data_IF_142434066666
#
_entry.id   IF_142434066666
#
_cell.length_a   1.000
_cell.length_b   1.000
_cell.length_c   1.000
_cell.angle_alpha   90.00
_cell.angle_beta   90.00
_cell.angle_gamma   90.00
#
_symmetry.space_group_name_H-M   'P 1'
#
loop_
_entity.id
_entity.type
_entity.pdbx_description
1 polymer ?
#
# COMPACT_ATOMS: atom_id res chain seq x y z
N UNK A 1 25.44 -55.67 -66.16
CA UNK A 1 24.19 -55.44 -66.63
C UNK A 1 23.07 -56.21 -65.32
N UNK A 2 22.77 -55.28 -64.65
CA UNK A 2 22.03 -53.94 -64.81
C UNK A 2 21.46 -53.09 -63.11
N UNK A 3 21.54 -52.39 -63.12
CA UNK A 3 21.75 -50.68 -62.18
C UNK A 3 20.94 -50.82 -60.91
N UNK A 4 21.19 -49.86 -60.54
CA UNK A 4 21.17 -48.99 -58.95
C UNK A 4 19.81 -49.01 -58.95
N UNK A 5 19.23 -48.66 -57.92
CA UNK A 5 18.28 -47.71 -57.57
C UNK A 5 18.23 -47.21 -56.19
N UNK A 6 18.00 -45.67 -56.90
CA UNK A 6 18.08 -44.74 -56.14
C UNK A 6 17.44 -44.50 -55.02
N UNK A 7 17.62 -44.56 -53.32
CA UNK A 7 16.54 -43.82 -52.38
C UNK A 7 15.74 -42.36 -52.26
N UNK A 8 14.74 -42.91 -52.56
CA UNK A 8 13.47 -41.48 -52.31
C UNK A 8 14.19 -40.59 -51.07
N UNK A 9 14.49 -39.37 -51.35
CA UNK A 9 14.53 -37.72 -50.91
C UNK A 9 13.00 -37.45 -50.20
N UNK A 10 13.05 -37.56 -48.88
CA UNK A 10 12.12 -37.06 -48.06
C UNK A 10 12.22 -35.67 -47.87
N UNK A 11 11.19 -34.60 -48.52
CA UNK A 11 11.68 -33.43 -48.20
C UNK A 11 11.40 -32.79 -47.12
N UNK A 12 12.29 -31.77 -46.44
CA UNK A 12 11.90 -30.91 -45.42
C UNK A 12 10.83 -30.12 -44.84
N UNK A 13 9.51 -30.12 -45.45
CA UNK A 13 8.49 -29.26 -45.47
C UNK A 13 7.56 -30.29 -44.72
N UNK A 14 7.75 -31.68 -44.78
CA UNK A 14 6.78 -32.82 -43.87
C UNK A 14 6.78 -32.59 -42.53
N UNK A 15 7.53 -31.85 -41.92
CA UNK A 15 7.75 -32.14 -40.35
C UNK A 15 6.92 -30.74 -39.35
N UNK A 16 6.10 -30.11 -40.34
CA UNK A 16 5.37 -28.93 -39.52
C UNK A 16 4.12 -29.25 -39.55
N UNK A 17 3.45 -30.10 -40.05
CA UNK A 17 2.00 -30.10 -39.97
C UNK A 17 1.50 -31.18 -39.13
N UNK A 18 1.54 -31.61 -37.94
CA UNK A 18 0.71 -32.15 -37.11
C UNK A 18 1.54 -32.88 -35.11
N UNK A 19 0.81 -31.55 -34.72
CA UNK A 19 0.89 -31.22 -33.34
C UNK A 19 -0.20 -30.67 -32.55
N UNK A 20 -1.15 -30.72 -33.64
CA UNK A 20 -2.61 -30.12 -32.39
C UNK A 20 -3.13 -31.35 -31.26
N UNK A 21 -2.94 -31.30 -29.63
CA UNK A 21 -3.30 -31.69 -28.72
C UNK A 21 -2.90 -33.21 -28.74
N UNK A 22 -2.44 -33.43 -27.59
CA UNK A 22 -2.43 -34.40 -26.66
C UNK A 22 -0.89 -35.47 -26.06
N UNK A 23 -0.52 -34.79 -24.98
CA UNK A 23 0.28 -35.64 -24.25
C UNK A 23 1.66 -36.57 -24.76
N UNK A 24 2.74 -36.04 -23.64
CA UNK A 24 3.68 -36.27 -23.38
C UNK A 24 4.83 -36.27 -24.44
N UNK A 25 6.32 -36.05 -24.01
CA UNK A 25 7.44 -36.32 -24.20
C UNK A 25 8.21 -35.65 -23.14
N UNK A 26 8.81 -36.05 -22.48
CA UNK A 26 9.55 -36.36 -21.74
C UNK A 26 10.95 -36.80 -22.68
N UNK A 27 12.18 -36.45 -22.31
CA UNK A 27 13.31 -36.60 -22.74
C UNK A 27 14.11 -35.18 -23.29
N UNK A 28 14.88 -34.29 -22.01
CA UNK A 28 15.97 -33.62 -22.76
C UNK A 28 16.56 -32.83 -21.23
N UNK A 29 16.85 -33.59 -20.49
CA UNK A 29 16.74 -33.30 -19.27
C UNK A 29 17.73 -32.37 -18.26
N UNK A 30 17.93 -31.78 -19.26
CA UNK A 30 18.91 -30.49 -18.45
C UNK A 30 18.64 -29.06 -19.17
N UNK A 31 18.49 -28.94 -20.12
CA UNK A 31 18.18 -27.95 -20.81
C UNK A 31 17.13 -27.70 -20.85
N UNK A 32 16.09 -28.59 -21.02
CA UNK A 32 14.44 -28.01 -20.97
C UNK A 32 13.91 -27.58 -19.90
N UNK A 33 14.79 -27.74 -18.72
CA UNK A 33 14.50 -27.32 -17.36
C UNK A 33 14.34 -25.57 -17.68
N UNK A 34 15.32 -25.26 -18.29
CA UNK A 34 15.61 -24.19 -18.04
C UNK A 34 15.05 -23.10 -19.23
N UNK A 35 14.18 -23.70 -19.80
CA UNK A 35 13.92 -22.98 -21.25
C UNK A 35 12.20 -23.42 -20.92
N UNK A 36 11.32 -24.31 -19.96
CA UNK A 36 10.11 -24.24 -19.30
C UNK A 36 10.30 -23.14 -17.71
N UNK A 37 11.03 -23.25 -17.03
CA UNK A 37 10.95 -22.40 -16.49
C UNK A 37 11.07 -20.82 -16.53
N UNK A 38 12.00 -20.57 -17.83
CA UNK A 38 11.96 -19.22 -18.31
C UNK A 38 10.50 -19.30 -18.69
N UNK A 39 9.72 -19.74 -19.47
CA UNK A 39 8.68 -19.98 -20.12
C UNK A 39 7.35 -19.59 -19.07
N UNK A 40 7.45 -20.47 -17.70
CA UNK A 40 6.76 -20.35 -16.79
C UNK A 40 6.55 -19.13 -15.60
N UNK A 41 8.66 -18.83 -15.97
CA UNK A 41 8.66 -17.46 -14.99
C UNK A 41 8.10 -16.22 -15.70
N UNK A 42 8.50 -16.12 -17.39
CA UNK A 42 8.02 -15.12 -18.17
C UNK A 42 6.06 -14.95 -17.84
N UNK A 43 5.17 -16.53 -18.27
CA UNK A 43 4.01 -16.00 -17.67
C UNK A 43 3.27 -15.48 -16.66
N UNK A 44 4.03 -16.02 -15.64
CA UNK A 44 3.78 -15.45 -13.98
C UNK A 44 3.95 -14.00 -14.38
N UNK A 45 5.04 -13.35 -14.59
CA UNK A 45 5.01 -12.03 -14.84
C UNK A 45 3.89 -11.54 -15.15
N UNK A 46 3.99 -11.61 -16.55
CA UNK A 46 2.52 -11.23 -17.68
C UNK A 46 1.44 -11.21 -16.97
N UNK A 47 1.19 -12.62 -15.94
CA UNK A 47 0.12 -12.21 -15.06
C UNK A 47 -0.14 -11.43 -14.07
N UNK A 48 0.91 -10.85 -13.60
CA UNK A 48 1.27 -9.68 -12.38
C UNK A 48 0.47 -8.28 -13.81
N UNK A 49 1.17 -8.02 -14.73
CA UNK A 49 1.21 -7.18 -15.60
C UNK A 49 0.14 -7.00 -15.67
N UNK A 50 -1.40 -8.07 -16.12
CA UNK A 50 -2.45 -8.44 -16.69
C UNK A 50 -3.43 -7.77 -15.82
N UNK A 51 -3.07 -7.66 -14.23
CA UNK A 51 -3.88 -8.25 -13.12
C UNK A 51 -5.11 -6.54 -13.13
N UNK A 52 -5.85 -6.60 -12.83
CA UNK A 52 -7.41 -5.46 -12.54
C UNK A 52 -7.49 -5.39 -11.50
N UNK A 53 -7.42 -4.36 -10.49
CA UNK A 53 -8.14 -4.52 -9.66
C UNK A 53 -9.52 -3.04 -10.13
N UNK A 54 -11.01 -3.60 -9.71
CA UNK A 54 -11.98 -3.22 -9.94
C UNK A 54 -11.93 -1.87 -9.29
N UNK A 55 -11.99 -0.11 -10.19
CA UNK A 55 -12.00 0.53 -9.82
C UNK A 55 -13.45 1.29 -9.35
N UNK A 56 -14.78 1.44 -9.50
CA UNK A 56 -15.76 1.49 -9.27
C UNK A 56 -16.34 0.54 -7.93
N UNK A 57 -17.20 0.87 -7.18
CA UNK A 57 -17.62 0.13 -6.44
C UNK A 57 -17.61 0.67 -4.87
N UNK A 58 -18.63 0.19 -3.58
CA UNK A 58 -18.62 0.78 -2.53
C UNK A 58 -17.97 1.50 -1.84
N UNK A 59 -16.67 1.36 -2.02
CA UNK A 59 -15.33 1.58 -0.79
C UNK A 59 -14.21 2.07 -2.93
N UNK A 60 -13.58 3.03 -2.04
CA UNK A 60 -12.51 3.31 -3.05
C UNK A 60 -11.69 2.07 -2.71
N UNK A 61 -10.72 1.55 -4.24
CA UNK A 61 -10.04 -0.01 -4.42
C UNK A 61 -8.86 -0.31 -3.54
N UNK A 62 -8.13 1.20 -3.39
CA UNK A 62 -7.00 0.51 -2.91
C UNK A 62 -7.48 0.53 -1.24
N UNK A 63 -8.28 0.85 -0.52
CA UNK A 63 -8.74 0.55 1.30
C UNK A 63 -8.52 -0.95 1.35
N UNK A 64 -9.06 -1.77 0.58
CA UNK A 64 -9.38 -3.08 0.62
C UNK A 64 -8.52 -4.22 -0.74
N UNK A 65 -7.67 -3.60 -1.52
CA UNK A 65 -6.81 -4.16 -2.41
C UNK A 65 -5.88 -5.07 -1.88
N UNK A 66 -5.34 -6.29 -2.19
CA UNK A 66 -4.22 -6.30 -2.19
C UNK A 66 -2.94 -5.61 -1.69
N UNK A 67 -1.67 -5.92 -0.87
CA UNK A 67 -0.74 -4.97 -0.80
C UNK A 67 0.00 -5.38 -2.55
N UNK A 68 0.25 -3.88 -2.50
CA UNK A 68 1.19 -3.83 -4.12
C UNK A 68 2.76 -3.61 -3.67
N UNK A 69 3.45 -4.12 -4.87
CA UNK A 69 5.12 -4.13 -5.36
C UNK A 69 5.34 -2.27 -4.70
N UNK A 70 4.72 -1.94 -5.31
CA UNK A 70 5.46 -0.42 -5.17
C UNK A 70 3.53 0.82 -4.74
N UNK A 71 4.28 1.49 -4.05
CA UNK A 71 2.91 2.84 -3.43
C UNK A 71 3.68 4.07 -3.10
N UNK A 72 3.08 5.15 -3.99
CA UNK A 72 3.45 6.03 -4.31
C UNK A 72 2.18 7.10 -3.60
N UNK A 73 2.54 7.65 -2.62
CA UNK A 73 1.63 8.70 -1.82
C UNK A 73 2.07 10.85 -2.26
N UNK A 74 1.26 11.04 -3.00
CA UNK A 74 1.52 12.62 -3.41
C UNK A 74 0.20 13.81 -2.35
N UNK A 75 0.44 14.18 -2.08
CA UNK A 75 -0.35 15.56 -1.60
C UNK A 75 -0.39 16.65 -2.74
N UNK A 76 -1.53 17.36 -2.85
CA UNK A 76 -1.99 18.85 -3.74
C UNK A 76 -2.29 19.62 -2.88
N UNK A 77 -1.79 21.00 -3.35
CA UNK A 77 -2.48 22.05 -2.64
C UNK A 77 -3.00 22.96 -3.94
N UNK A 78 -4.66 23.27 -3.70
CA UNK A 78 -5.43 23.79 -4.54
C UNK A 78 -4.79 24.87 -4.49
N UNK A 79 -5.03 25.86 -5.91
CA UNK A 79 -4.14 27.24 -6.52
C UNK A 79 -5.06 28.14 -6.07
N UNK A 80 -4.68 29.75 -5.22
CA UNK A 80 -5.56 30.87 -4.53
C UNK A 80 -6.51 31.02 -5.89
N UNK A 81 -7.34 31.52 -4.90
CA UNK A 81 -8.89 31.66 -5.88
C UNK A 81 -9.68 30.17 -6.87
N UNK A 82 -9.35 29.39 -6.29
CA UNK A 82 -10.00 28.05 -7.20
C UNK A 82 -11.31 28.57 -6.43
N UNK A 83 -12.35 28.05 -7.64
CA UNK A 83 -13.81 27.90 -7.59
C UNK A 83 -14.30 26.26 -7.15
N UNK A 84 -15.33 26.25 -6.12
CA UNK A 84 -15.81 24.86 -5.67
C UNK A 84 -16.00 23.66 -7.48
N UNK A 85 -16.84 24.56 -8.53
CA UNK A 85 -16.91 24.06 -9.70
C UNK A 85 -15.43 23.69 -10.17
N UNK A 86 -14.58 24.39 -10.20
CA UNK A 86 -12.78 24.19 -10.68
C UNK A 86 -12.79 22.67 -10.00
N UNK A 87 -12.81 22.91 -9.01
CA UNK A 87 -12.44 21.57 -8.06
C UNK A 87 -13.47 20.44 -8.36
N UNK A 88 -14.59 20.69 -8.36
CA UNK A 88 -15.02 19.43 -9.27
C UNK A 88 -14.97 19.28 -10.34
N UNK A 89 -14.85 20.10 -11.21
CA UNK A 89 -14.40 19.67 -12.72
C UNK A 89 -12.62 18.63 -12.64
N UNK A 90 -12.08 19.23 -11.65
CA UNK A 90 -10.97 18.11 -11.45
C UNK A 90 -10.91 16.91 -10.84
N UNK A 91 -12.10 16.60 -10.28
CA UNK A 91 -12.41 15.66 -9.43
C UNK A 91 -13.35 14.38 -10.92
N UNK A 92 -14.00 15.44 -11.28
CA UNK A 92 -14.49 14.67 -12.51
C UNK A 92 -13.39 13.70 -13.55
N UNK A 93 -12.59 15.09 -14.17
CA UNK A 93 -11.31 14.30 -14.77
C UNK A 93 -10.63 13.54 -14.12
N UNK A 94 -10.03 13.69 -13.06
CA UNK A 94 -9.42 12.18 -11.99
C UNK A 94 -9.89 11.42 -12.15
N UNK A 95 -11.74 11.33 -11.93
CA UNK A 95 -12.20 10.02 -11.80
C UNK A 95 -12.20 9.40 -13.15
N UNK A 96 -12.40 9.90 -14.13
CA UNK A 96 -12.33 9.39 -15.64
C UNK A 96 -11.26 8.78 -16.08
N UNK A 97 -10.01 9.52 -15.68
CA UNK A 97 -8.97 9.13 -15.99
C UNK A 97 -8.21 7.89 -15.06
N UNK A 98 -8.36 7.83 -13.78
CA UNK A 98 -8.04 6.58 -12.73
C UNK A 98 -8.94 5.52 -13.21
N UNK A 99 -10.26 6.08 -13.93
CA UNK A 99 -10.96 4.64 -14.66
C UNK A 99 -10.21 4.04 -15.85
N UNK A 100 -9.74 4.99 -16.37
CA UNK A 100 -8.99 4.21 -17.51
C UNK A 100 -8.05 3.57 -17.38
N UNK A 101 -7.03 4.43 -16.53
CA UNK A 101 -5.81 4.01 -16.11
C UNK A 101 -5.57 2.30 -15.24
N UNK A 102 -6.75 2.48 -14.54
CA UNK A 102 -6.97 1.19 -13.82
C UNK A 102 -7.00 -0.04 -14.50
N UNK A 103 -8.14 0.28 -15.65
CA UNK A 103 -8.49 -0.75 -16.72
C UNK A 103 -7.17 -0.75 -17.72
N UNK A 104 -6.20 -0.83 -17.62
CA UNK A 104 -4.62 -0.70 -18.52
C UNK A 104 -5.23 0.86 -19.94
N UNK A 105 -5.93 1.76 -20.17
CA UNK A 105 -6.55 1.91 -20.92
C UNK A 105 -5.66 3.35 -21.06
N UNK A 106 -5.33 3.78 -22.41
CA UNK A 106 -4.88 5.10 -22.10
C UNK A 106 -5.80 6.38 -21.89
N UNK A 107 -4.92 7.64 -21.45
CA UNK A 107 -5.91 8.79 -20.99
C UNK A 107 -5.76 10.01 -21.94
N UNK A 108 -6.70 10.88 -21.96
CA UNK A 108 -6.22 12.08 -22.94
C UNK A 108 -4.86 12.91 -22.93
N UNK A 109 -4.18 13.23 -23.62
CA UNK A 109 -2.90 14.11 -23.57
C UNK A 109 -1.46 12.94 -23.08
N UNK A 110 -2.15 11.57 -23.26
CA UNK A 110 -0.87 10.71 -22.63
C UNK A 110 0.24 10.35 -23.16
N UNK A 111 1.44 10.51 -22.83
CA UNK A 111 2.81 10.17 -23.53
C UNK A 111 3.43 8.96 -23.78
N UNK A 112 2.84 8.24 -23.82
CA UNK A 112 3.24 7.19 -24.11
C UNK A 112 3.88 6.06 -23.00
N UNK A 113 4.60 6.89 -21.85
CA UNK A 113 5.28 6.01 -20.93
C UNK A 113 4.86 4.68 -20.32
N UNK A 114 3.57 4.91 -20.13
CA UNK A 114 3.04 2.93 -20.08
C UNK A 114 3.05 2.48 -20.97
N UNK A 115 3.00 2.79 -22.23
CA UNK A 115 2.75 1.62 -23.94
C UNK A 115 3.40 0.38 -23.14
N UNK A 116 2.34 -0.33 -23.55
CA UNK A 116 3.14 -1.57 -23.27
C UNK A 116 2.70 -2.36 -22.10
N UNK A 117 2.85 -1.55 -21.29
CA UNK A 117 2.15 -1.97 -19.45
C UNK A 117 0.69 -2.41 -19.60
N UNK A 118 0.14 -3.50 -19.06
CA UNK A 118 -0.90 -3.50 -18.38
C UNK A 118 -1.19 -2.84 -17.25
N UNK A 119 -2.39 -3.29 -16.25
CA UNK A 119 -2.72 -2.02 -15.37
C UNK A 119 -2.36 -2.29 -13.93
N UNK A 120 -1.68 -3.52 -13.85
CA UNK A 120 -0.44 -4.01 -12.77
C UNK A 120 -1.06 -3.56 -11.62
N UNK A 121 -2.68 -4.55 -11.24
CA UNK A 121 -3.22 -4.19 -10.34
C UNK A 121 -3.34 -2.84 -9.36
N UNK A 122 -2.95 -1.79 -10.45
CA UNK A 122 -3.45 0.04 -10.12
C UNK A 122 -4.33 0.35 -9.42
N UNK A 123 -4.05 0.76 -8.27
CA UNK A 123 -5.64 1.43 -7.72
C UNK A 123 -5.15 3.17 -7.52
N UNK A 124 -5.83 3.88 -6.99
CA UNK A 124 -6.18 5.62 -6.93
C UNK A 124 -7.12 6.04 -6.02
N UNK A 125 -6.36 5.93 -4.92
CA UNK A 125 -7.32 6.41 -3.82
C UNK A 125 -7.45 7.94 -3.53
N UNK A 126 -8.25 8.87 -3.24
CA UNK A 126 -8.12 10.02 -3.18
C UNK A 126 -9.12 10.84 -2.04
N UNK A 127 -8.22 11.09 -1.10
CA UNK A 127 -8.79 11.56 0.13
C UNK A 127 -8.64 13.67 0.27
N UNK A 128 -9.77 14.30 0.46
CA UNK A 128 -9.70 15.71 1.18
C UNK A 128 -9.32 15.62 2.70
N UNK A 129 -7.84 16.51 2.21
CA UNK A 129 -7.48 17.08 3.64
C UNK A 129 -8.46 17.94 4.42
N UNK A 130 -8.50 18.71 5.79
CA UNK A 130 -9.23 19.63 6.50
C UNK A 130 -8.79 20.89 5.62
N UNK A 131 -7.58 21.50 4.93
CA UNK A 131 -7.46 22.74 4.43
C UNK A 131 -8.41 22.64 3.11
N UNK A 132 -8.68 21.81 2.50
CA UNK A 132 -9.36 21.83 1.17
C UNK A 132 -10.89 21.84 1.57
N UNK A 133 -11.18 21.25 2.77
CA UNK A 133 -13.04 21.64 2.77
C UNK A 133 -12.76 23.45 3.75
N UNK A 134 -12.32 23.73 4.47
CA UNK A 134 -12.12 24.85 4.53
C UNK A 134 -11.71 26.06 3.15
N UNK A 135 -11.22 25.94 2.36
CA UNK A 135 -11.11 26.37 1.01
C UNK A 135 -12.27 26.45 0.14
N UNK A 136 -13.39 25.59 0.58
CA UNK A 136 -14.68 25.42 -0.53
C UNK A 136 -15.74 25.28 0.41
N UNK A 137 -15.51 26.59 1.85
CA UNK A 137 -16.31 26.85 2.65
C UNK A 137 -17.04 25.36 3.33
N UNK A 138 -16.94 24.29 2.77
CA UNK A 138 -17.61 22.84 3.89
C UNK A 138 -17.13 22.63 5.12
N UNK A 139 -17.82 22.19 5.84
CA UNK A 139 -18.03 22.18 7.46
C UNK A 139 -16.83 20.96 7.98
N UNK A 140 -15.76 21.57 8.12
CA UNK A 140 -14.70 20.11 8.77
C UNK A 140 -14.61 19.10 9.96
N UNK A 141 -14.69 17.80 9.69
CA UNK A 141 -15.85 16.65 10.72
C UNK A 141 -14.96 16.52 11.95
N UNK A 142 -15.49 16.66 12.92
CA UNK A 142 -14.37 16.03 13.99
C UNK A 142 -13.57 15.22 13.93
N UNK A 143 -13.62 14.30 12.88
CA UNK A 143 -12.75 13.26 12.71
C UNK A 143 -11.68 13.75 11.78
N UNK A 144 -11.37 14.97 10.87
CA UNK A 144 -10.32 15.44 10.93
C UNK A 144 -10.02 16.80 11.63
N UNK A 145 -9.95 16.31 12.84
CA UNK A 145 -9.26 16.99 14.14
C UNK A 145 -7.89 16.34 14.11
N UNK A 146 -6.70 17.59 13.86
CA UNK A 146 -5.40 17.28 13.53
C UNK A 146 -5.01 16.41 14.50
N UNK A 147 -4.14 15.95 13.87
CA UNK A 147 -3.29 14.40 14.65
C UNK A 147 -2.59 15.47 15.94
N UNK A 148 -2.60 14.79 16.91
CA UNK A 148 -1.78 15.55 18.30
C UNK A 148 -0.31 15.51 17.69
N UNK A 149 0.63 15.98 18.37
CA UNK A 149 1.98 15.86 18.25
C UNK A 149 2.07 14.86 19.77
N UNK A 150 3.11 14.36 19.35
CA UNK A 150 3.93 13.67 19.68
C UNK A 150 5.34 13.35 20.66
N UNK A 151 5.84 13.38 21.31
CA UNK A 151 7.12 13.26 22.03
C UNK A 151 8.28 12.63 20.74
N UNK A 152 9.12 13.40 20.35
CA UNK A 152 9.95 12.92 19.35
C UNK A 152 9.56 13.12 17.60
N UNK A 153 8.25 13.55 17.63
CA UNK A 153 7.93 14.16 16.17
C UNK A 153 9.44 15.18 15.80
N UNK A 154 8.85 15.12 14.73
CA UNK A 154 10.37 15.56 13.73
C UNK A 154 9.64 16.35 12.25
N UNK A 155 8.26 16.42 12.46
CA UNK A 155 7.66 16.60 11.12
C UNK A 155 7.83 17.96 10.77
N UNK A 156 8.40 17.45 9.47
CA UNK A 156 8.69 18.40 8.23
C UNK A 156 7.33 19.00 7.55
N UNK A 157 6.84 20.16 7.95
CA UNK A 157 5.83 20.76 7.36
C UNK A 157 5.37 21.28 5.83
N UNK A 158 6.62 21.07 4.97
CA UNK A 158 6.77 21.27 3.58
C UNK A 158 5.38 19.72 3.04
N UNK A 159 6.34 18.45 3.96
CA UNK A 159 6.03 17.09 3.48
C UNK A 159 4.77 16.70 4.35
N UNK A 160 4.15 17.75 5.02
CA UNK A 160 3.23 17.48 5.57
C UNK A 160 1.64 18.10 5.14
N UNK A 161 0.52 17.49 5.81
CA UNK A 161 -0.90 17.87 5.17
C UNK A 161 -0.79 17.62 4.13
N UNK A 162 -1.64 18.35 3.28
CA UNK A 162 -2.79 18.82 2.06
C UNK A 162 -3.51 19.03 1.68
N UNK A 163 -4.37 19.65 0.64
CA UNK A 163 -5.57 20.05 0.26
C UNK A 163 -6.47 18.44 -0.47
N UNK A 164 -5.59 17.90 -1.22
CA UNK A 164 -6.01 16.49 -1.60
C UNK A 164 -4.94 15.42 -1.77
N UNK A 165 -5.06 14.29 -0.76
CA UNK A 165 -4.38 13.22 -0.72
C UNK A 165 -4.52 12.20 -1.71
N UNK A 166 -3.57 11.43 -2.46
CA UNK A 166 -3.45 10.63 -3.89
C UNK A 166 -2.33 9.48 -3.55
N UNK A 167 -3.10 8.13 -3.10
CA UNK A 167 -2.44 6.88 -2.85
C UNK A 167 -2.54 6.58 -3.97
N UNK A 168 -1.57 6.08 -4.91
CA UNK A 168 -1.40 4.95 -5.81
C UNK A 168 -0.71 4.13 -5.96
N UNK A 169 -0.84 2.92 -5.95
CA UNK A 169 -0.56 1.95 -6.20
C UNK A 169 -0.38 0.92 -6.96
N UNK A 170 0.49 0.04 -7.75
CA UNK A 170 0.50 -1.06 -8.23
C UNK A 170 1.49 -2.19 -8.22
N UNK A 171 2.09 -2.99 -8.97
CA UNK A 171 3.22 -3.90 -8.92
C UNK A 171 4.08 -3.67 -9.86
N UNK A 172 3.94 -2.68 -10.88
CA UNK A 172 5.08 -2.04 -11.40
C UNK A 172 4.98 -0.50 -11.59
N UNK A 173 6.04 0.13 -11.07
CA UNK A 173 6.61 1.29 -10.71
C UNK A 173 6.22 2.34 -12.06
N UNK A 174 6.74 1.89 -13.11
CA UNK A 174 6.34 3.03 -14.45
C UNK A 174 4.69 2.96 -14.84
N UNK A 175 3.72 1.76 -14.04
CA UNK A 175 2.59 1.96 -14.03
C UNK A 175 2.33 3.50 -12.99
N UNK A 176 2.40 2.98 -11.83
CA UNK A 176 2.55 4.00 -10.35
C UNK A 176 3.00 5.45 -11.28
N UNK A 177 4.26 5.61 -11.57
CA UNK A 177 4.74 6.87 -12.22
C UNK A 177 3.61 7.33 -13.21
N UNK A 178 3.29 6.77 -14.12
CA UNK A 178 2.25 7.29 -15.14
C UNK A 178 1.10 7.70 -14.87
N UNK A 179 0.13 7.37 -13.89
CA UNK A 179 -0.53 7.61 -13.05
C UNK A 179 -0.53 8.92 -12.19
N UNK A 180 0.28 9.04 -11.50
CA UNK A 180 0.87 10.30 -10.91
C UNK A 180 1.13 11.42 -12.16
N UNK A 181 1.87 11.30 -12.91
CA UNK A 181 2.38 12.16 -13.96
C UNK A 181 1.08 12.36 -14.94
N UNK A 182 -0.15 11.63 -15.11
CA UNK A 182 -1.06 11.90 -15.64
C UNK A 182 -2.15 12.97 -14.43
N UNK A 183 -2.41 12.52 -13.85
CA UNK A 183 -3.34 13.69 -12.61
C UNK A 183 -2.35 14.60 -12.03
N UNK A 184 -1.01 14.47 -12.20
CA UNK A 184 -0.59 16.31 -11.95
C UNK A 184 -0.95 16.83 -13.20
N UNK A 185 -0.49 16.67 -14.90
CA UNK A 185 -1.29 17.00 -15.66
C UNK A 185 -2.09 18.06 -15.72
N UNK A 186 -3.15 17.13 -15.38
CA UNK A 186 -4.59 17.43 -15.49
C UNK A 186 -5.20 18.81 -14.10
N UNK A 187 -4.73 18.46 -13.32
CA UNK A 187 -3.93 19.15 -11.95
C UNK A 187 -3.87 20.96 -12.32
N UNK A 188 -2.99 20.71 -13.56
CA UNK A 188 -2.50 22.56 -13.72
C UNK A 188 -3.52 23.37 -13.85
N UNK A 189 -3.37 24.30 -13.06
CA UNK A 189 -3.97 25.58 -12.91
C UNK A 189 -5.37 25.12 -12.07
N UNK A 190 -5.67 24.56 -11.68
CA UNK A 190 -6.44 24.11 -10.37
C UNK A 190 -5.70 23.98 -9.12
N UNK A 191 -4.91 23.03 -8.91
CA UNK A 191 -4.16 22.17 -7.73
C UNK A 191 -2.21 21.86 -8.46
N UNK A 192 -1.47 22.18 -7.47
CA UNK A 192 0.06 21.92 -7.63
C UNK A 192 0.59 20.22 -6.28
N UNK A 193 1.01 19.74 -6.95
CA UNK A 193 1.82 18.65 -5.87
C UNK A 193 2.59 19.62 -4.51
N UNK A 194 2.13 19.38 -3.93
CA UNK A 194 3.06 19.95 -2.37
C UNK A 194 3.69 18.90 -1.92
N UNK A 195 3.56 17.80 -1.96
CA UNK A 195 5.08 16.13 -1.56
C UNK A 195 4.71 14.80 -2.36
N UNK A 196 5.71 14.33 -2.96
CA UNK A 196 5.89 13.39 -3.03
C UNK A 196 6.29 12.15 -2.16
N UNK A 197 5.79 11.07 -1.89
CA UNK A 197 6.79 9.94 -1.29
C UNK A 197 6.48 8.58 -1.88
N UNK A 198 7.77 8.06 -2.50
CA UNK A 198 7.68 6.67 -3.11
C UNK A 198 7.71 5.70 -1.85
N UNK A 199 7.04 4.33 -2.13
CA UNK A 199 7.77 2.85 -1.38
C UNK A 199 7.94 2.25 -1.78
N UNK A 200 8.13 1.30 -1.66
CA UNK A 200 8.38 -0.29 -1.73
C UNK A 200 7.81 -1.58 -0.60
N UNK A 201 7.21 -2.37 -1.20
CA UNK A 201 7.24 -4.07 -0.76
C UNK A 201 7.98 -4.79 -1.58
N UNK A 202 7.56 -6.23 -1.22
CA UNK A 202 7.95 -7.40 -2.17
C UNK A 202 7.13 -7.60 -3.36
N UNK A 203 7.75 -7.62 -4.36
CA UNK A 203 6.62 -7.93 -5.37
C UNK A 203 5.99 -9.34 -5.89
N UNK A 204 4.62 -9.29 -6.18
CA UNK A 204 4.09 -10.85 -5.99
C UNK A 204 4.61 -11.63 -6.62
N UNK A 205 4.90 -13.18 -6.21
CA UNK A 205 5.66 -14.27 -7.06
C UNK A 205 7.17 -14.06 -6.46
N UNK A 206 7.43 -12.94 -6.23
CA UNK A 206 9.00 -13.11 -5.20
C UNK A 206 9.59 -14.11 -4.43
N UNK A 207 8.89 -14.11 -3.11
CA UNK A 207 8.39 -14.72 -1.66
C UNK A 207 8.16 -16.41 -2.22
N UNK A 208 9.09 -17.00 -1.70
CA UNK A 208 8.89 -18.61 -1.93
C UNK A 208 7.79 -19.03 -1.26
N UNK A 209 7.53 -18.64 -0.10
CA UNK A 209 6.10 -19.15 0.44
C UNK A 209 4.87 -17.99 -0.08
N UNK A 210 4.04 -18.56 -0.65
CA UNK A 210 2.74 -17.77 -1.31
C UNK A 210 1.86 -17.68 -0.11
N UNK A 211 1.44 -16.06 -0.27
CA UNK A 211 0.61 -15.20 0.41
C UNK A 211 1.70 -14.95 2.04
N UNK A 212 3.02 -15.06 1.82
CA UNK A 212 3.57 -14.89 3.18
C UNK A 212 3.50 -13.26 3.50
N UNK A 213 3.05 -13.05 4.75
CA UNK A 213 3.22 -11.82 5.24
C UNK A 213 4.50 -11.16 4.96
N UNK A 214 4.42 -9.79 4.46
CA UNK A 214 5.54 -8.85 4.04
C UNK A 214 6.77 -8.62 4.87
N UNK A 215 7.81 -8.01 4.85
CA UNK A 215 8.54 -7.51 5.58
C UNK A 215 9.10 -6.21 5.38
N UNK A 216 9.35 -5.60 6.68
CA UNK A 216 10.19 -4.21 6.77
C UNK A 216 11.28 -3.68 6.57
N UNK A 217 11.80 -2.88 6.56
CA UNK A 217 13.43 -2.72 6.40
C UNK A 217 13.83 -2.55 7.89
N UNK A 218 13.17 -2.95 8.90
CA UNK A 218 13.81 -3.38 10.60
C UNK A 218 14.21 -5.23 10.31
N UNK A 219 14.04 -6.06 9.27
CA UNK A 219 13.89 -7.07 8.73
C UNK A 219 12.32 -7.99 9.93
N UNK A 220 11.09 -7.09 10.10
CA UNK A 220 10.45 -7.52 10.54
C UNK A 220 9.39 -8.37 10.10
N UNK A 221 8.63 -9.23 9.90
CA UNK A 221 6.98 -9.21 9.59
C UNK A 221 5.87 -8.39 9.97
N UNK A 222 5.69 -8.01 9.34
CA UNK A 222 4.77 -6.95 9.12
C UNK A 222 3.38 -6.85 8.36
N UNK A 223 2.20 -6.60 8.76
CA UNK A 223 1.12 -7.22 8.42
C UNK A 223 0.25 -7.98 9.06
N UNK A 224 0.60 -8.90 10.03
CA UNK A 224 0.21 -10.18 10.40
C UNK A 224 -1.30 -10.16 11.26
N UNK A 225 -0.89 -8.80 12.21
CA UNK A 225 -2.15 -8.26 13.55
C UNK A 225 -2.97 -7.75 12.79
N UNK A 226 -3.10 -7.53 11.00
CA UNK A 226 -4.33 -6.74 10.64
C UNK A 226 -5.95 -7.06 10.77
N UNK A 227 -7.01 -6.53 10.67
CA UNK A 227 -7.73 -6.66 10.56
C UNK A 227 -8.44 -7.36 9.23
N UNK A 228 -9.02 -8.33 9.12
CA UNK A 228 -9.83 -9.04 8.04
C UNK A 228 -10.97 -8.70 7.64
N UNK A 229 -11.74 -8.22 6.52
CA UNK A 229 -12.97 -8.29 5.80
C UNK A 229 -13.94 -9.05 6.24
N UNK A 230 -13.45 -10.60 7.30
CA UNK A 230 -14.22 -10.96 8.03
C UNK A 230 -14.54 -11.13 9.13
N UNK A 231 -13.53 -10.64 9.67
CA UNK A 231 -13.61 -10.48 11.06
C UNK A 231 -14.94 -9.07 11.42
N UNK A 232 -15.63 -9.55 12.78
CA UNK A 232 -16.29 -9.08 13.26
C UNK A 232 -16.21 -7.42 13.23
N UNK A 233 -17.53 -6.66 13.21
CA UNK A 233 -17.01 -5.33 13.13
C UNK A 233 -15.58 -4.61 12.38
N UNK A 234 -15.83 -5.60 11.05
CA UNK A 234 -14.51 -4.83 9.67
C UNK A 234 -14.94 -3.58 9.53
N UNK A 235 -16.22 -3.58 9.20
CA UNK A 235 -16.46 -2.72 8.56
C UNK A 235 -17.12 -1.42 9.01
N UNK A 236 -17.30 -1.21 10.71
CA UNK A 236 -18.00 -0.88 11.46
C UNK A 236 -16.60 0.19 11.50
N UNK A 237 -15.93 -0.22 11.61
CA UNK A 237 -14.11 0.18 12.67
C UNK A 237 -13.59 0.57 11.24
N UNK A 238 -13.75 0.23 10.11
CA UNK A 238 -12.90 1.26 8.47
C UNK A 238 -13.62 2.21 7.78
N UNK A 239 -14.74 1.32 7.83
CA UNK A 239 -15.72 2.72 6.45
C UNK A 239 -16.39 3.24 8.02
N UNK A 240 -16.43 4.68 7.64
CA UNK A 240 -17.12 6.09 7.68
C UNK A 240 -19.13 5.28 7.78
N UNK A 241 -19.54 5.19 8.49
CA UNK A 241 -21.26 5.16 8.34
C UNK A 241 -22.11 6.73 9.26
N UNK A 242 -21.15 6.61 9.87
CA UNK A 242 -21.54 7.90 11.16
C UNK A 242 -21.05 9.51 10.03
N UNK A 243 -21.69 10.42 10.36
CA UNK A 243 -21.04 11.86 10.20
C UNK A 243 -22.24 12.65 9.11
N UNK A 244 -21.22 13.05 8.34
CA UNK A 244 -21.80 13.96 7.04
C UNK A 244 -22.00 13.05 5.96
N UNK A 245 -23.05 12.82 5.16
CA UNK A 245 -23.71 11.93 4.33
C UNK A 245 -22.43 11.52 3.62
N UNK A 246 -21.86 12.61 2.64
CA UNK A 246 -20.86 12.05 1.58
C UNK A 246 -19.75 11.50 2.18
N UNK A 247 -19.58 11.67 3.61
CA UNK A 247 -18.40 9.94 4.32
C UNK A 247 -19.00 8.47 4.39
N UNK A 248 -20.45 8.99 4.16
CA UNK A 248 -20.80 7.22 4.24
C UNK A 248 -20.37 6.10 3.22
N UNK A 249 -19.92 5.42 3.68
CA UNK A 249 -18.75 3.92 2.60
C UNK A 249 -17.77 4.92 3.03
N UNK A 250 -17.37 6.00 3.10
CA UNK A 250 -15.75 6.56 3.20
C UNK A 250 -14.91 5.31 4.13
N UNK A 251 -13.98 6.31 4.56
CA UNK A 251 -12.91 5.75 5.47
C UNK A 251 -11.72 7.10 5.53
N UNK A 252 -10.55 7.32 6.67
CA UNK A 252 -10.10 8.35 7.34
C UNK A 252 -8.80 7.76 7.06
N UNK A 253 -7.87 7.99 6.17
CA UNK A 253 -6.52 7.86 6.07
C UNK A 253 -5.38 8.95 7.16
N UNK A 254 -4.85 8.17 7.81
CA UNK A 254 -3.64 8.72 8.37
C UNK A 254 -2.64 8.20 7.66
N UNK A 255 -1.31 9.26 7.27
CA UNK A 255 -0.46 9.28 6.51
C UNK A 255 0.66 9.69 7.85
N UNK A 256 2.19 8.36 7.92
CA UNK A 256 3.32 9.18 8.53
C UNK A 256 4.29 8.54 7.82
N UNK A 257 5.35 9.59 7.86
CA UNK A 257 6.72 9.19 7.50
C UNK A 257 7.44 8.41 8.70
N UNK A 258 7.94 7.34 8.86
CA UNK A 258 8.33 7.21 9.65
C UNK A 258 10.07 6.42 9.50
N UNK A 259 10.89 7.45 9.57
CA UNK A 259 12.28 6.97 9.63
C UNK A 259 12.62 6.14 10.50
N UNK A 260 13.12 4.79 10.20
CA UNK A 260 13.62 3.84 11.24
C UNK A 260 15.19 4.62 11.13
N UNK A 261 15.53 4.34 12.20
CA UNK A 261 16.99 4.61 12.93
C UNK A 261 18.19 3.18 12.56
N UNK A 262 17.94 3.13 11.47
CA UNK A 262 18.96 1.57 11.21
C UNK A 262 20.25 1.24 11.68
N UNK A 263 20.74 2.51 11.71
CA UNK A 263 22.28 2.31 12.45
C UNK A 263 22.20 2.18 13.94
N UNK A 264 21.09 2.34 14.81
CA UNK A 264 20.67 2.00 16.18
C UNK A 264 20.27 0.58 16.40
N UNK A 265 19.23 0.44 15.46
CA UNK A 265 18.70 -0.73 15.47
C UNK A 265 19.59 -1.98 15.50
N UNK A 266 20.50 -1.84 14.62
CA UNK A 266 21.54 -3.06 13.94
C UNK A 266 22.54 -3.36 14.98
N UNK A 267 23.15 -2.56 16.00
CA UNK A 267 23.87 -2.59 17.54
C UNK A 267 22.93 -3.75 18.15
N UNK A 268 21.66 -3.95 18.49
CA UNK A 268 21.19 -5.05 18.99
C UNK A 268 21.15 -6.18 18.96
N UNK A 269 20.71 -7.33 19.70
CA UNK A 269 21.49 -8.95 19.54
C UNK A 269 20.35 -8.65 18.61
N UNK A 270 19.94 -9.99 18.52
CA UNK A 270 18.51 -10.38 17.62
C UNK A 270 17.29 -10.65 18.37
N UNK A 271 17.42 -11.29 19.48
CA UNK A 271 16.79 -11.51 20.68
C UNK A 271 16.57 -10.01 21.58
N UNK A 272 17.53 -8.99 21.99
CA UNK A 272 16.93 -7.35 22.05
C UNK A 272 16.06 -6.92 20.95
N UNK A 273 16.21 -7.11 19.86
CA UNK A 273 15.11 -6.53 18.68
C UNK A 273 13.59 -7.32 18.98
N UNK A 274 13.81 -8.66 18.78
CA UNK A 274 12.18 -9.48 19.17
C UNK A 274 12.10 -8.92 20.48
N UNK A 275 12.35 -8.64 20.93
CA UNK A 275 11.96 -7.85 22.88
C UNK A 275 11.42 -6.67 22.67
N UNK A 276 12.22 -5.83 22.10
CA UNK A 276 11.44 -4.48 21.29
C UNK A 276 9.85 -4.53 20.79
N UNK A 277 9.85 -5.79 19.94
CA UNK A 277 8.59 -6.07 18.98
C UNK A 277 7.44 -6.54 20.04
N UNK A 278 7.82 -7.83 20.35
CA UNK A 278 7.23 -8.74 21.04
C UNK A 278 6.88 -10.27 20.27
N UNK A 279 7.61 -10.09 18.98
CA UNK A 279 7.62 -11.16 17.52
C UNK A 279 9.14 -11.80 17.21
N UNK A 280 8.66 -13.16 17.17
CA UNK A 280 10.18 -13.67 15.99
C UNK A 280 10.45 -13.18 14.84
N UNK A 281 11.63 -12.51 14.35
CA UNK A 281 11.98 -12.17 13.07
C UNK A 281 11.73 -13.38 12.12
N UNK A 282 12.28 -14.27 12.37
CA UNK A 282 12.31 -15.41 11.73
C UNK A 282 10.90 -15.92 11.04
N UNK A 283 10.14 -16.16 11.99
CA UNK A 283 8.77 -16.86 11.86
C UNK A 283 7.85 -15.86 12.19
N UNK A 284 7.81 -14.40 12.24
CA UNK A 284 7.06 -13.54 13.10
C UNK A 284 6.10 -13.98 14.48
N UNK A 285 6.24 -15.36 14.78
CA UNK A 285 5.69 -16.04 16.11
C UNK A 285 5.79 -15.11 17.30
N UNK A 286 4.73 -15.34 18.04
CA UNK A 286 4.73 -13.84 19.52
C UNK A 286 5.56 -15.06 20.36
N UNK A 287 6.31 -13.95 20.88
CA UNK A 287 7.66 -14.67 22.06
C UNK A 287 6.81 -15.38 23.37
N UNK A 288 5.60 -15.04 22.88
CA UNK A 288 4.62 -16.44 23.89
C UNK A 288 4.53 -17.82 23.26
N UNK A 289 4.69 -17.76 21.68
CA UNK A 289 5.21 -19.17 21.47
C UNK A 289 4.13 -19.30 20.39
N UNK A 290 4.32 -20.65 19.61
CA UNK A 290 3.22 -20.40 18.59
C UNK A 290 3.81 -20.50 16.74
N UNK A 291 2.84 -20.17 15.93
CA UNK A 291 2.87 -19.55 14.70
C UNK A 291 3.19 -18.11 14.60
N UNK A 292 3.08 -17.79 13.27
CA UNK A 292 2.92 -16.13 13.07
C UNK A 292 1.22 -15.90 13.36
N UNK A 293 0.43 -16.37 13.39
CA UNK A 293 -0.71 -16.07 13.44
C UNK A 293 -1.12 -17.12 14.61
N UNK A 294 -0.50 -17.14 15.58
CA UNK A 294 -1.21 -17.99 16.85
C UNK A 294 -1.15 -16.35 17.74
N UNK A 295 -2.59 -16.28 18.60
CA UNK A 295 -2.91 -14.94 19.33
C UNK A 295 -1.67 -15.16 20.22
N UNK A 296 -1.75 -13.52 20.75
CA UNK A 296 -0.55 -13.17 21.63
C UNK A 296 -1.00 -13.54 23.31
N UNK A 297 -0.22 -14.46 23.85
CA UNK A 297 -0.70 -14.70 25.16
C UNK A 297 0.44 -13.71 26.60
N UNK A 298 -0.65 -12.61 26.64
CA UNK A 298 0.20 -11.35 27.00
C UNK A 298 0.46 -11.43 28.77
N UNK A 299 -0.08 -13.15 29.45
CA UNK A 299 0.17 -13.06 30.58
C UNK A 299 1.14 -14.34 31.32
N UNK A 300 2.10 -14.85 29.34
CA UNK A 300 2.79 -16.05 29.68
C UNK A 300 3.50 -15.30 30.32
N UNK A 301 4.53 -16.27 31.40
CA UNK A 301 5.80 -15.70 31.66
C UNK A 301 7.02 -17.11 31.58
N UNK A 302 8.25 -16.55 30.96
CA UNK A 302 9.31 -17.14 30.94
C UNK A 302 9.95 -17.69 32.35
N UNK A 303 10.64 -19.13 32.36
CA UNK A 303 11.21 -19.36 33.64
C UNK A 303 11.90 -18.78 34.51
N UNK A 304 12.27 -17.04 34.08
CA UNK A 304 12.77 -16.12 35.24
C UNK A 304 11.74 -15.22 36.23
N UNK A 305 10.24 -15.96 35.52
CA UNK A 305 9.31 -14.83 36.00
C UNK A 305 8.91 -14.26 35.62
N UNK A 306 9.78 -13.59 34.36
CA UNK A 306 9.87 -11.97 33.34
C UNK A 306 8.71 -11.99 32.12
N UNK A 307 7.73 -11.18 32.16
CA UNK A 307 6.77 -11.53 30.76
C UNK A 307 7.39 -12.15 29.29
N UNK A 308 6.98 -12.76 28.93
CA UNK A 308 7.28 -13.84 27.48
C UNK A 308 7.26 -12.03 26.22
N UNK A 309 6.11 -11.43 26.61
CA UNK A 309 5.99 -10.39 26.00
C UNK A 309 6.15 -8.90 26.75
N UNK A 310 6.76 -8.44 26.73
CA UNK A 310 7.75 -7.36 27.72
C UNK A 310 6.53 -6.11 27.94
N UNK A 311 6.27 -5.32 28.86
CA UNK A 311 5.53 -4.63 29.08
C UNK A 311 5.86 -3.62 28.28
N UNK A 312 6.85 -3.01 27.85
CA UNK A 312 6.80 -1.61 26.79
C UNK A 312 7.10 -2.51 24.65
N UNK A 313 7.25 -3.91 24.90
CA UNK A 313 7.05 -4.41 23.15
C UNK A 313 5.83 -3.80 22.46
N UNK A 314 6.05 -3.52 21.50
CA UNK A 314 5.53 -2.49 20.27
C UNK A 314 4.12 -3.60 20.49
N UNK A 315 3.94 -4.28 19.96
CA UNK A 315 2.79 -5.28 19.47
C UNK A 315 1.95 -5.48 21.01
N UNK A 316 2.33 -5.92 21.87
CA UNK A 316 1.90 -5.52 23.38
C UNK A 316 0.79 -3.68 23.26
N UNK A 317 1.41 -2.75 23.30
CA UNK A 317 0.93 -1.43 23.02
C UNK A 317 0.24 -1.49 22.38
N UNK A 318 0.24 -2.12 20.95
CA UNK A 318 -0.68 -1.51 19.86
C UNK A 318 -1.97 -2.56 19.58
N UNK A 319 -1.16 -3.72 20.57
CA UNK A 319 -2.65 -4.78 20.52
C UNK A 319 -3.83 -4.62 20.68
N UNK A 320 -5.24 -4.43 20.27
CA UNK A 320 -7.14 -3.79 20.55
C UNK A 320 -7.14 -4.14 21.86
N UNK A 321 -6.64 -5.71 22.76
CA UNK A 321 -6.24 -5.67 23.89
C UNK A 321 -5.81 -4.74 25.26
N UNK A 322 -5.40 -4.10 24.92
CA UNK A 322 -4.19 -3.24 25.39
C UNK A 322 -4.90 -1.74 24.90
N UNK A 323 -4.73 -1.42 23.64
CA UNK A 323 -5.12 -0.20 23.15
C UNK A 323 -7.07 0.06 22.68
N UNK A 324 -7.44 -1.36 22.92
CA UNK A 324 -9.08 -0.70 23.08
C UNK A 324 -9.52 -0.53 21.50
N UNK A 325 -8.84 -0.63 20.48
CA UNK A 325 -9.16 -0.32 19.23
C UNK A 325 -8.12 -1.33 17.94
N UNK A 326 -8.46 -1.00 17.00
CA UNK A 326 -7.64 -1.00 15.30
C UNK A 326 -7.85 -0.65 14.43
N UNK A 327 -6.77 -0.79 13.47
CA UNK A 327 -6.80 -0.08 12.14
C UNK A 327 -6.24 -1.33 10.88
N UNK A 328 -6.21 -1.29 10.05
CA UNK A 328 -6.16 -1.19 8.56
C UNK A 328 -4.95 -1.24 8.10
N UNK A 329 -3.59 -1.47 8.71
CA UNK A 329 -2.72 -0.59 8.35
C UNK A 329 -2.14 -1.44 6.25
N UNK A 330 -1.58 -0.48 5.49
CA UNK A 330 -1.30 -0.49 4.40
C UNK A 330 0.28 0.15 4.04
N UNK A 331 1.11 0.13 5.06
CA UNK A 331 2.45 0.71 4.59
C UNK A 331 3.20 -0.10 3.70
N UNK A 332 3.89 0.79 3.80
CA UNK A 332 5.20 0.68 1.83
C UNK A 332 6.42 0.85 2.77
N UNK A 333 7.82 0.23 2.70
CA UNK A 333 8.60 0.01 2.99
C UNK A 333 9.42 1.55 1.97
N UNK A 334 10.46 2.49 2.52
CA UNK A 334 11.15 3.42 1.67
C UNK A 334 12.75 3.60 1.65
N UNK A 335 13.25 4.32 1.08
CA UNK A 335 14.71 4.25 0.93
C UNK A 335 14.87 5.60 0.02
N UNK A 336 15.85 6.34 0.87
CA UNK A 336 15.52 7.68 -0.63
C UNK A 336 17.40 8.11 -0.45
N UNK A 337 17.98 7.38 0.23
CA UNK A 337 19.68 7.59 -0.13
C UNK A 337 20.23 7.67 1.20
N UNK A 338 21.25 8.44 1.11
CA UNK A 338 21.93 8.95 3.00
C UNK A 338 21.77 9.85 3.10
N UNK A 339 21.90 10.41 4.36
CA UNK A 339 21.45 11.58 4.85
C UNK A 339 23.04 12.42 4.85
N UNK A 340 22.99 13.11 5.17
CA UNK A 340 23.96 14.56 5.16
C UNK A 340 25.01 13.80 6.44
N UNK A 341 24.51 13.21 7.47
CA UNK A 341 25.56 12.44 8.47
C UNK A 341 25.76 11.10 8.11
N UNK A 342 25.51 10.80 7.50
CA UNK A 342 25.88 8.85 6.41
C UNK A 342 24.81 8.16 7.20
N UNK A 343 24.05 8.42 7.79
CA UNK A 343 22.52 7.57 8.11
C UNK A 343 21.38 7.62 6.77
N UNK A 344 21.10 6.46 6.73
CA UNK A 344 19.77 5.82 5.54
C UNK A 344 18.90 6.64 5.99
N UNK A 345 18.58 7.49 4.74
CA UNK A 345 17.41 8.13 4.88
C UNK A 345 15.91 6.63 4.35
N UNK A 346 15.99 6.17 4.94
CA UNK A 346 14.97 4.38 5.03
C UNK A 346 14.13 4.33 6.24
N UNK A 347 12.64 4.13 6.09
CA UNK A 347 11.89 3.56 6.61
C UNK A 347 10.43 2.81 6.25
N UNK A 348 9.57 3.46 7.03
CA UNK A 348 7.92 2.99 6.97
C UNK A 348 7.45 4.47 6.17
N UNK A 349 6.88 4.04 5.01
CA UNK A 349 5.52 5.27 4.88
C UNK A 349 4.23 4.51 5.47
N UNK A 350 3.98 5.06 6.35
CA UNK A 350 2.67 4.58 7.42
C UNK A 350 1.39 5.15 6.55
N UNK A 351 0.55 4.04 5.95
CA UNK A 351 -1.13 4.51 6.20
C UNK A 351 -1.50 3.59 6.58
N UNK A 352 -2.90 4.19 7.48
CA UNK A 352 -4.06 3.30 8.06
C UNK A 352 -5.20 4.06 8.15
N UNK A 353 -6.07 3.31 7.50
CA UNK A 353 -7.57 3.76 7.45
C UNK A 353 -8.15 2.80 8.64
N UNK A 354 -9.45 3.69 8.97
CA UNK A 354 -10.31 3.43 10.16
C UNK A 354 -11.51 4.36 9.55
N UNK A 355 -12.23 4.32 10.80
CA UNK A 355 -13.88 5.42 10.64
C UNK A 355 -13.92 6.45 11.69
N UNK A 356 -12.92 6.57 11.89
CA UNK A 356 -12.88 7.97 13.21
C UNK A 356 -11.28 7.85 13.82
N UNK A 357 -10.17 8.82 13.21
CA UNK A 357 -8.84 8.52 13.76
C UNK A 357 -8.95 8.74 15.21
N UNK A 358 -9.81 9.59 15.69
CA UNK A 358 -9.55 9.70 17.11
C UNK A 358 -9.66 8.76 17.88
N UNK A 359 -10.34 7.63 17.28
CA UNK A 359 -10.89 5.94 17.97
C UNK A 359 -9.44 5.18 18.09
N UNK A 360 -9.27 5.32 16.38
CA UNK A 360 -8.08 4.84 15.80
C UNK A 360 -7.02 4.85 16.36
N UNK A 361 -6.00 5.49 15.13
CA UNK A 361 -4.80 5.83 15.42
C UNK A 361 -4.25 6.67 16.36
N UNK A 362 -5.03 7.83 16.60
CA UNK A 362 -4.68 8.98 17.78
C UNK A 362 -4.16 7.87 18.81
N UNK A 363 -5.42 7.08 19.32
CA UNK A 363 -5.27 6.76 20.70
C UNK A 363 -4.38 5.61 20.63
N UNK A 364 -4.23 4.21 19.43
CA UNK A 364 -2.77 3.72 19.84
C UNK A 364 -1.77 4.45 19.55
N UNK A 365 -1.52 5.56 18.53
CA UNK A 365 0.21 6.13 18.46
C UNK A 365 0.43 7.04 20.11
N UNK A 366 -1.00 7.74 20.83
CA UNK A 366 -0.80 8.64 22.54
C UNK A 366 -0.49 7.04 23.33
N UNK A 367 -0.45 5.97 23.04
CA UNK A 367 -0.31 4.74 23.69
C UNK A 367 1.13 4.67 23.33
N UNK A 368 1.41 4.37 22.57
CA UNK A 368 2.95 4.03 21.62
C UNK A 368 3.88 5.26 22.35
N UNK A 369 3.57 6.23 22.18
CA UNK A 369 4.53 7.52 22.56
C UNK A 369 4.74 7.29 23.81
N UNK A 370 4.25 7.03 24.64
CA UNK A 370 4.13 7.04 26.19
C UNK A 370 5.07 5.55 26.49
N UNK A 371 4.55 4.57 26.30
CA UNK A 371 5.41 2.82 26.83
C UNK A 371 5.67 2.05 25.50
N UNK A 372 6.24 2.45 24.17
CA UNK A 372 6.57 1.48 23.79
C UNK A 372 7.91 1.64 22.91
N UNK A 373 8.67 0.31 23.43
CA UNK A 373 10.19 0.58 23.37
C UNK A 373 10.86 0.87 21.79
N UNK A 374 9.64 0.56 20.65
CA UNK A 374 10.31 0.67 19.17
C UNK A 374 10.53 2.41 19.02
N UNK A 375 9.56 3.26 19.91
CA UNK A 375 9.68 4.72 19.74
C UNK A 375 11.45 5.17 19.69
N UNK A 376 12.00 4.22 20.47
CA UNK A 376 13.72 4.84 20.63
C UNK A 376 14.40 4.84 19.44
N UNK A 377 13.74 4.09 17.99
CA UNK A 377 14.40 3.35 17.24
C UNK A 377 13.74 4.15 15.91
N UNK A 378 12.65 4.81 15.68
CA UNK A 378 11.90 5.25 14.97
C UNK A 378 11.44 6.90 15.08
N UNK A 379 11.57 7.98 13.94
CA UNK A 379 11.68 9.11 14.36
C UNK A 379 10.40 9.39 12.84
N UNK A 380 9.13 9.89 13.58
CA UNK A 380 8.15 10.89 12.77
C UNK A 380 8.64 12.04 11.83
N UNK A 381 8.42 11.98 10.38
CA UNK A 381 9.12 13.54 9.90
C UNK A 381 8.03 13.80 9.05
N UNK A 382 6.61 13.55 8.67
CA UNK A 382 5.63 13.94 7.90
C UNK A 382 5.03 13.33 8.52
N UNK A 383 3.29 13.91 8.62
CA UNK A 383 2.02 13.22 9.35
C UNK A 383 1.01 13.89 8.03
N UNK A 384 -0.33 13.65 8.03
CA UNK A 384 -1.14 13.81 7.03
C UNK A 384 -2.44 13.23 7.68
N UNK A 385 -3.58 13.71 7.27
CA UNK A 385 -4.83 13.29 7.60
C UNK A 385 -5.55 13.74 6.51
N UNK A 386 -6.45 12.53 5.87
CA UNK A 386 -7.25 12.64 4.64
C UNK A 386 -8.65 11.97 5.07
N UNK A 387 -9.75 12.60 4.61
CA UNK A 387 -11.16 12.06 4.62
C UNK A 387 -11.51 11.23 2.99
N UNK A 388 -11.11 10.25 3.11
CA UNK A 388 -11.47 9.35 1.82
C UNK A 388 -13.05 9.20 1.95
N UNK A 389 -13.55 9.87 0.74
CA UNK A 389 -15.09 9.52 0.35
C UNK A 389 -15.07 8.36 -0.37
N UNK A 390 -16.77 7.76 -0.10
CA UNK A 390 -17.18 6.46 -1.02
C UNK A 390 -16.56 6.31 -1.88
N UNK A 391 -16.37 5.15 -2.76
CA UNK A 391 -16.28 4.67 -4.01
C UNK A 391 -17.25 5.11 -4.67
N UNK A 392 -17.28 5.10 -6.04
CA UNK A 392 -18.25 5.70 -7.14
C UNK A 392 -18.61 4.45 -7.93
N UNK A 393 -19.31 4.92 -8.50
CA UNK A 393 -20.55 3.75 -9.74
C UNK A 393 -20.32 4.09 -11.48
N UNK A 394 -20.31 3.38 -12.19
CA UNK A 394 -20.29 3.66 -13.99
C UNK A 394 -20.25 5.40 -14.31
N UNK A 395 -21.28 5.97 -13.70
CA UNK A 395 -21.67 7.40 -13.83
C UNK A 395 -21.78 8.57 -12.78
N UNK A 396 -21.04 7.96 -11.69
CA UNK A 396 -20.48 9.22 -10.77
C UNK A 396 -18.84 9.16 -11.02
N UNK A 397 -18.69 10.48 -9.75
CA UNK A 397 -17.50 10.47 -9.46
C UNK A 397 -16.68 10.87 -8.44
N UNK A 398 -15.38 10.71 -7.61
CA UNK A 398 -15.06 10.68 -6.24
C UNK A 398 -15.38 12.05 -5.67
N UNK A 399 -16.16 11.96 -4.52
CA UNK A 399 -16.63 13.06 -3.71
C UNK A 399 -17.77 13.73 -4.49
N UNK A 400 -18.66 13.09 -5.38
CA UNK A 400 -19.41 13.83 -5.94
C UNK A 400 -20.84 14.23 -4.89
N UNK A 401 -20.86 13.33 -3.43
CA UNK A 401 -21.77 13.25 -2.44
C UNK A 401 -21.64 14.95 -2.07
N UNK A 402 -19.93 15.26 -1.66
CA UNK A 402 -19.79 16.53 -1.35
C UNK A 402 -19.86 17.51 -2.01
N UNK A 403 -20.04 17.83 -3.29
CA UNK A 403 -19.93 18.70 -3.97
C UNK A 403 -21.37 18.90 -4.74
N UNK A 404 -21.99 18.17 -4.37
CA UNK A 404 -23.61 18.10 -4.39
C UNK A 404 -24.47 19.17 -3.35
N UNK A 405 -23.57 18.76 -2.13
CA UNK A 405 -23.97 19.83 -1.01
C UNK A 405 -23.20 20.61 -0.80
N UNK A 406 -22.24 21.65 -1.45
CA UNK A 406 -22.13 22.58 -2.05
C UNK A 406 -22.69 23.60 -2.79
#
# INVERSE_FOLDING_TARGET
>A
MSPESTPRRFSRRGLLAATSAAGVAAVAGAVAGDATASIFGGERARQVGARRIPFDGRHQAGILAPPAAHGWFAAFDVVPGVTVGQVESLMRTWTRDARLMTAGEPVAGDDSMALGHGPSSLTITVGFGPSLLRKLDAAVQAALTPIPAFPRDQLDRERSDGDIGVLLTADDAIVVAHALRALSRTARGTAAVRWQMSGFNAADGVTVAQGATPRNLMGQVDGTGNPKPSDPEFDARIFADDGPAWMHGGSYLVFRRIRMLLDSWDTLSRERQEQVIGRRKDTGAPLSGGTEFTPFDLDKQNPDGGLAIGPSAHVRQAAPATSGTWILRKGFSYFDGYRADGAPDAGLLFLAFQNDPRHGFTRIQQRLALADELSRFIVHESSALFAVPSGTDPHGYIGQSLFAAL
#
